data_IF_898060017962
#
_entry.id   IF_898060017962
#
_cell.length_a   1.000
_cell.length_b   1.000
_cell.length_c   1.000
_cell.angle_alpha   90.00
_cell.angle_beta   90.00
_cell.angle_gamma   90.00
#
_symmetry.space_group_name_H-M   'P 1'
#
loop_
_entity.id
_entity.type
_entity.pdbx_description
1 polymer ?
#
# COMPACT_ATOMS: atom_id res chain seq x y z
N UNK A 1 7.21 23.80 9.10
CA UNK A 1 6.93 22.16 9.11
C UNK A 1 8.04 21.99 8.26
N UNK A 2 8.75 20.85 8.42
CA UNK A 2 10.00 20.16 7.68
C UNK A 2 9.14 19.09 6.86
N UNK A 3 8.99 18.76 5.22
CA UNK A 3 9.19 18.08 4.68
C UNK A 3 9.83 16.63 4.89
N UNK A 4 9.65 15.06 4.71
CA UNK A 4 10.63 14.10 5.06
C UNK A 4 10.03 13.21 3.74
N UNK A 5 11.10 13.01 3.46
CA UNK A 5 11.21 11.96 1.98
C UNK A 5 11.59 10.13 2.12
N UNK A 6 10.62 9.53 2.14
CA UNK A 6 10.65 8.13 2.08
C UNK A 6 10.54 7.35 0.94
N UNK A 7 11.72 6.43 0.26
CA UNK A 7 12.19 5.54 -0.42
C UNK A 7 10.77 4.41 0.32
N UNK A 8 9.53 4.11 -0.43
CA UNK A 8 9.00 3.15 -0.46
C UNK A 8 8.42 2.00 -1.46
N UNK A 9 9.17 0.85 -1.21
CA UNK A 9 8.89 -0.56 -1.80
C UNK A 9 8.33 -1.33 -1.99
N UNK A 10 7.64 -1.64 -2.21
CA UNK A 10 6.60 -2.21 -2.76
C UNK A 10 6.59 -3.39 -3.49
N UNK A 11 6.01 -4.66 -2.88
CA UNK A 11 5.87 -6.02 -3.65
C UNK A 11 4.73 -6.62 -3.44
N UNK A 12 4.65 -6.66 -4.67
CA UNK A 12 3.43 -7.50 -4.87
C UNK A 12 3.44 -9.16 -4.90
N UNK A 13 2.46 -9.50 -3.97
CA UNK A 13 2.52 -11.09 -3.51
C UNK A 13 2.47 -12.38 -4.99
N UNK A 14 3.59 -13.26 -4.73
CA UNK A 14 3.68 -14.11 -5.98
C UNK A 14 2.92 -15.30 -5.34
N UNK A 15 1.91 -15.01 -4.34
CA UNK A 15 1.20 -16.33 -3.75
C UNK A 15 0.15 -17.41 -4.88
N UNK A 16 -0.31 -18.18 -5.13
CA UNK A 16 -1.51 -18.97 -5.61
C UNK A 16 -2.48 -17.86 -5.66
N UNK A 17 -3.06 -17.38 -4.19
CA UNK A 17 -3.90 -16.89 -4.15
C UNK A 17 -3.83 -15.10 -4.93
N UNK A 18 -2.93 -14.68 -5.17
CA UNK A 18 -2.57 -13.25 -5.87
C UNK A 18 -2.34 -13.91 -7.39
N UNK A 19 -1.59 -14.93 -7.53
CA UNK A 19 -2.07 -15.24 -9.31
C UNK A 19 -3.23 -15.88 -9.71
N UNK A 20 -3.43 -16.33 -8.76
CA UNK A 20 -5.33 -16.83 -9.37
C UNK A 20 -6.21 -15.51 -9.35
N UNK A 21 -6.11 -14.41 -8.81
CA UNK A 21 -6.60 -13.08 -8.97
C UNK A 21 -6.65 -12.40 -9.87
N UNK A 22 -5.01 -12.76 -10.70
CA UNK A 22 -4.93 -11.71 -11.61
C UNK A 22 -4.53 -10.91 -11.63
N UNK A 23 -3.36 -10.03 -12.43
CA UNK A 23 -3.35 -8.25 -12.30
C UNK A 23 -4.48 -7.56 -12.40
N UNK A 24 -4.27 -6.29 -12.16
CA UNK A 24 -5.39 -5.32 -11.64
C UNK A 24 -4.73 -3.85 -12.01
N UNK A 25 -5.49 -2.98 -11.78
CA UNK A 25 -5.22 -1.32 -12.46
C UNK A 25 -5.59 -1.20 -11.53
N UNK A 26 -4.89 0.28 -10.95
CA UNK A 26 -5.47 1.34 -10.22
C UNK A 26 -4.23 2.20 -9.60
N UNK A 27 -4.61 2.82 -8.20
CA UNK A 27 -3.73 3.22 -7.14
C UNK A 27 -2.91 3.15 -6.22
N UNK A 28 -1.81 3.09 -5.63
CA UNK A 28 -1.65 3.22 -4.18
C UNK A 28 -1.74 4.03 -3.54
N UNK A 29 -2.37 4.09 -2.00
CA UNK A 29 -2.50 5.80 -1.20
C UNK A 29 -1.36 4.95 -0.16
N UNK A 30 -0.90 5.83 0.34
CA UNK A 30 -0.05 5.53 1.79
C UNK A 30 -0.88 6.29 3.02
N UNK A 31 -0.68 6.06 4.02
CA UNK A 31 -0.60 7.18 5.25
C UNK A 31 0.09 6.38 6.12
N UNK A 32 1.64 7.45 6.59
CA UNK A 32 2.19 6.79 7.72
C UNK A 32 1.70 6.85 8.74
N UNK A 33 2.14 6.07 10.01
CA UNK A 33 2.11 6.13 11.41
C UNK A 33 2.82 6.05 12.57
N UNK A 34 3.67 7.04 13.18
CA UNK A 34 4.71 7.32 13.85
C UNK A 34 4.19 5.97 15.13
N UNK A 35 4.95 5.93 16.38
CA UNK A 35 4.90 5.76 17.77
C UNK A 35 3.52 6.60 18.85
N UNK A 36 3.78 7.79 18.38
CA UNK A 36 2.87 8.30 19.35
C UNK A 36 1.31 8.18 18.21
N UNK A 37 1.38 7.85 17.46
CA UNK A 37 -0.52 7.44 16.71
C UNK A 37 -0.52 8.66 15.22
N UNK A 38 0.37 9.30 15.72
CA UNK A 38 0.17 11.10 14.66
C UNK A 38 0.65 10.22 13.01
N UNK A 39 -0.41 10.53 12.17
CA UNK A 39 -0.26 10.36 10.89
C UNK A 39 0.22 11.21 9.71
N UNK A 40 0.38 11.29 8.90
CA UNK A 40 1.31 11.73 7.43
C UNK A 40 -0.33 11.93 6.68
N UNK A 41 -0.10 13.08 5.75
CA UNK A 41 -1.19 13.73 4.67
C UNK A 41 -1.63 11.77 4.26
N UNK A 42 -2.42 12.00 3.12
CA UNK A 42 -2.44 10.42 2.78
C UNK A 42 -2.06 11.27 1.50
N UNK A 43 -1.18 10.10 0.86
CA UNK A 43 -0.01 9.93 -0.37
C UNK A 43 -0.47 9.46 -1.18
N UNK A 44 -0.53 9.43 -2.61
CA UNK A 44 -0.37 8.39 -3.84
C UNK A 44 0.98 7.99 -3.78
N UNK A 45 1.49 7.01 -4.10
CA UNK A 45 2.67 6.35 -4.60
C UNK A 45 3.11 6.99 -6.26
N UNK A 46 2.07 7.12 -7.14
CA UNK A 46 2.29 6.88 -8.46
C UNK A 46 0.73 8.20 -9.02
N UNK A 47 0.78 8.77 -9.32
CA UNK A 47 -0.14 9.95 -9.66
C UNK A 47 -1.55 9.18 -10.65
N UNK A 48 -0.93 8.32 -11.68
CA UNK A 48 -1.75 8.24 -12.41
C UNK A 48 -2.11 6.57 -12.59
N UNK A 49 -2.92 5.73 -12.85
CA UNK A 49 -3.23 4.41 -12.64
C UNK A 49 -2.62 3.30 -13.19
N UNK A 50 -2.17 2.64 -12.58
CA UNK A 50 -0.60 1.69 -12.99
C UNK A 50 -1.67 0.50 -12.95
N UNK A 51 -0.38 -0.78 -13.93
CA UNK A 51 -1.22 -2.00 -14.07
C UNK A 51 -0.52 -2.70 -13.01
N UNK A 52 -0.58 -3.42 -11.92
CA UNK A 52 0.20 -4.31 -11.05
C UNK A 52 -0.18 -5.90 -11.40
N UNK A 53 0.99 -6.53 -11.44
CA UNK A 53 1.03 -8.09 -11.49
C UNK A 53 1.51 -8.84 -10.60
N UNK A 54 1.47 -10.17 -10.51
CA UNK A 54 1.91 -10.86 -9.38
C UNK A 54 3.52 -11.02 -9.39
N UNK A 55 4.02 -10.59 -7.85
CA UNK A 55 5.29 -10.63 -8.29
C UNK A 55 6.25 -9.32 -8.87
N UNK A 56 5.14 -8.22 -9.09
CA UNK A 56 5.91 -7.08 -9.46
C UNK A 56 6.97 -6.42 -7.97
N UNK A 57 7.70 -5.71 -8.19
CA UNK A 57 8.86 -4.83 -7.46
C UNK A 57 9.11 -4.01 -7.44
N UNK A 58 8.39 -2.74 -7.04
CA UNK A 58 9.03 -1.13 -7.60
C UNK A 58 9.08 -0.33 -6.31
N UNK A 59 9.97 0.63 -6.56
CA UNK A 59 10.13 1.88 -5.39
C UNK A 59 9.89 3.09 -6.39
N UNK A 60 8.70 4.04 -5.19
CA UNK A 60 9.19 5.36 -5.25
C UNK A 60 9.37 5.71 -4.64
N UNK A 61 9.55 7.51 -4.39
CA UNK A 61 10.12 8.52 -3.83
C UNK A 61 8.57 9.16 -3.36
N UNK A 62 8.26 9.14 -2.08
CA UNK A 62 7.53 10.20 -1.46
C UNK A 62 7.49 10.76 -0.76
N UNK A 63 7.22 12.24 -0.73
CA UNK A 63 7.59 13.36 0.17
C UNK A 63 6.42 13.28 0.74
N UNK A 64 6.30 13.24 2.55
CA UNK A 64 5.40 14.03 3.21
C UNK A 64 5.66 14.71 4.23
N UNK A 65 4.36 15.17 5.27
CA UNK A 65 4.41 16.27 6.28
C UNK A 65 5.32 15.51 7.55
N UNK A 66 6.54 15.54 7.94
CA UNK A 66 7.24 14.72 9.35
C UNK A 66 5.95 14.97 10.78
N UNK A 67 6.00 13.73 11.05
CA UNK A 67 5.12 13.51 12.11
C UNK A 67 6.08 14.03 12.98
N UNK A 68 7.48 14.11 13.17
CA UNK A 68 8.51 14.33 14.49
C UNK A 68 8.80 13.10 15.10
N UNK A 69 8.42 11.96 14.39
CA UNK A 69 9.19 10.71 14.43
C UNK A 69 9.33 9.57 13.14
N UNK A 70 9.83 8.44 13.04
CA UNK A 70 9.88 7.84 12.05
C UNK A 70 8.65 6.70 12.26
N UNK A 71 8.22 6.66 11.12
CA UNK A 71 6.83 5.87 11.14
C UNK A 71 7.48 3.91 11.69
N UNK A 72 5.85 3.16 12.25
CA UNK A 72 6.29 2.32 12.66
C UNK A 72 5.28 1.49 12.21
N UNK A 73 4.34 1.82 11.15
CA UNK A 73 3.31 1.30 10.96
C UNK A 73 2.55 2.27 9.65
N UNK A 74 2.22 0.86 8.75
CA UNK A 74 1.62 2.19 7.60
C UNK A 74 -0.09 1.97 7.29
N UNK A 75 -0.74 2.54 7.08
CA UNK A 75 -2.32 2.40 6.53
C UNK A 75 -1.92 2.63 5.03
N UNK A 76 -2.59 1.42 3.74
CA UNK A 76 -2.60 1.21 2.63
C UNK A 76 -3.71 0.97 2.22
N UNK A 77 -4.63 2.16 1.44
CA UNK A 77 -5.89 1.93 0.28
C UNK A 77 -5.73 1.45 -1.04
N UNK A 78 -6.10 0.99 -1.54
CA UNK A 78 -5.99 0.82 -2.75
C UNK A 78 -7.17 1.30 -3.66
N UNK A 79 -6.85 2.13 -4.32
CA UNK A 79 -7.90 3.44 -5.11
C UNK A 79 -8.20 2.83 -6.47
N UNK A 80 -8.97 2.33 -6.66
CA UNK A 80 -9.48 1.99 -7.73
C UNK A 80 -10.50 3.27 -8.81
N UNK A 81 -11.06 3.71 -9.64
CA UNK A 81 -11.70 4.43 -10.46
C UNK A 81 -12.93 3.26 -11.28
N UNK A 82 -13.75 2.89 -10.94
CA UNK A 82 -14.44 2.71 -11.86
C UNK A 82 -15.59 4.15 -12.15
N UNK A 83 -16.14 4.06 -12.98
CA UNK A 83 -17.05 5.00 -13.69
C UNK A 83 -18.59 4.04 -13.28
N UNK A 84 -18.76 4.27 -12.17
CA UNK A 84 -20.01 3.53 -11.92
C UNK A 84 -21.34 3.96 -12.68
N UNK A 85 -21.52 4.87 -13.04
CA UNK A 85 -22.42 4.80 -13.73
C UNK A 85 -22.59 4.24 -15.08
N UNK A 86 -21.61 2.94 -15.67
CA UNK A 86 -22.29 2.03 -16.18
C UNK A 86 -22.44 0.59 -16.10
N UNK A 87 -24.23 0.27 -16.50
CA UNK A 87 -24.74 -0.88 -15.94
C UNK A 87 -23.99 -1.99 -16.69
N UNK A 88 -23.03 -1.98 -16.88
CA UNK A 88 -22.23 -3.24 -17.40
C UNK A 88 -21.43 -3.76 -16.64
N UNK A 89 -20.68 -2.64 -15.57
CA UNK A 89 -19.51 -2.85 -14.59
C UNK A 89 -20.24 -2.91 -13.07
N UNK A 90 -21.74 -2.81 -13.29
CA UNK A 90 -22.07 -3.69 -11.65
C UNK A 90 -22.55 -5.24 -11.62
N UNK A 91 -22.58 -5.72 -12.72
CA UNK A 91 -22.79 -7.53 -12.79
C UNK A 91 -21.40 -7.97 -13.07
N UNK A 92 -20.49 -7.17 -12.60
CA UNK A 92 -18.54 -7.81 -13.09
C UNK A 92 -18.39 -7.33 -11.42
N UNK A 93 -18.85 -6.23 -10.29
CA UNK A 93 -18.16 -6.32 -9.17
C UNK A 93 -17.52 -8.01 -8.44
N UNK A 94 -16.52 -7.85 -9.02
CA UNK A 94 -15.46 -8.54 -7.89
C UNK A 94 -14.89 -7.16 -7.50
N UNK A 95 -14.66 -7.23 -6.10
CA UNK A 95 -14.42 -5.75 -5.24
C UNK A 95 -12.89 -5.80 -6.07
N UNK A 96 -12.60 -5.19 -6.91
CA UNK A 96 -10.90 -4.64 -7.56
C UNK A 96 -9.96 -4.76 -6.44
N UNK A 97 -9.29 -5.83 -5.71
CA UNK A 97 -7.87 -5.59 -4.86
C UNK A 97 -6.77 -6.11 -5.23
N UNK A 98 -5.86 -5.81 -4.70
CA UNK A 98 -4.26 -6.14 -4.58
C UNK A 98 -3.66 -6.93 -3.72
N UNK A 99 -3.18 -7.94 -4.04
CA UNK A 99 -2.18 -8.28 -2.96
C UNK A 99 -1.01 -8.15 -2.61
N UNK A 100 -0.28 -6.81 -2.04
CA UNK A 100 0.45 -6.86 -1.45
C UNK A 100 0.92 -7.60 -0.24
N UNK A 101 2.71 -8.10 -0.78
CA UNK A 101 3.79 -8.91 0.16
C UNK A 101 3.65 -8.07 1.39
N UNK A 102 4.14 -7.07 1.41
CA UNK A 102 5.03 -6.26 1.80
C UNK A 102 5.10 -4.48 1.55
N UNK A 103 5.16 -3.55 2.35
CA UNK A 103 5.92 -2.49 1.73
C UNK A 103 7.29 -2.00 2.55
N UNK A 104 8.29 -1.94 2.08
CA UNK A 104 9.96 -1.62 3.05
C UNK A 104 9.39 0.01 2.74
N UNK A 105 9.81 0.88 3.45
CA UNK A 105 9.73 2.30 3.76
C UNK A 105 11.09 2.83 4.37
N UNK A 106 11.40 3.64 3.81
CA UNK A 106 12.96 3.85 4.14
C UNK A 106 12.92 5.35 4.31
N UNK A 107 13.78 6.18 5.08
CA UNK A 107 14.18 7.86 5.25
C UNK A 107 15.90 7.89 5.94
N UNK A 108 16.69 8.60 4.93
CA UNK A 108 17.55 9.18 5.28
C UNK A 108 17.49 9.70 6.52
N UNK A 109 16.87 10.99 6.62
CA UNK A 109 16.45 12.16 7.11
C UNK A 109 16.03 11.12 8.56
N UNK A 110 15.27 10.25 8.81
CA UNK A 110 15.06 9.80 10.01
C UNK A 110 16.18 8.40 10.40
N UNK A 111 17.49 7.65 9.30
CA UNK A 111 18.39 6.91 9.33
C UNK A 111 16.95 5.84 9.72
N UNK A 112 16.30 5.10 9.01
CA UNK A 112 15.33 4.06 9.62
C UNK A 112 14.63 3.21 7.96
N UNK A 113 14.68 2.18 8.43
CA UNK A 113 13.80 1.29 7.52
C UNK A 113 12.98 0.11 8.23
N UNK A 114 11.97 0.19 7.73
CA UNK A 114 10.89 -0.60 8.13
C UNK A 114 10.52 -1.37 7.09
N UNK A 115 10.02 -2.45 7.64
CA UNK A 115 8.95 -3.70 6.59
C UNK A 115 7.94 -3.74 7.34
N UNK A 116 6.65 -3.50 6.38
CA UNK A 116 5.08 -3.70 7.16
C UNK A 116 4.44 -4.80 6.20
N UNK A 117 3.54 -5.38 6.36
CA UNK A 117 2.86 -6.67 5.49
C UNK A 117 1.45 -6.49 5.96
N UNK A 118 0.58 -6.82 5.11
CA UNK A 118 -0.71 -6.98 5.79
C UNK A 118 -1.16 -8.51 6.51
N UNK A 119 -2.26 -8.03 7.44
CA UNK A 119 -2.58 -9.20 8.29
C UNK A 119 -2.81 -10.46 7.82
N UNK A 120 -2.35 -11.45 8.32
CA UNK A 120 -2.59 -12.82 7.61
C UNK A 120 -2.63 -13.00 6.26
N UNK A 121 -1.98 -11.68 5.29
CA UNK A 121 -1.73 -11.73 4.05
C UNK A 121 -2.91 -11.49 3.24
N UNK A 122 -3.95 -10.85 3.55
CA UNK A 122 -5.08 -10.60 2.91
C UNK A 122 -4.89 -9.68 2.15
N UNK A 123 -5.55 -9.60 0.91
CA UNK A 123 -5.45 -8.60 -0.27
C UNK A 123 -5.93 -6.80 0.45
N UNK A 124 -4.92 -6.16 -0.02
CA UNK A 124 -5.87 -4.66 -0.10
C UNK A 124 -6.96 -4.18 -0.84
N UNK A 125 -8.35 -4.49 -0.01
CA UNK A 125 -9.48 -4.29 -1.55
C UNK A 125 -9.79 -3.00 -1.47
N UNK A 126 -10.61 -2.87 -2.75
CA UNK A 126 -10.77 -1.27 -2.86
C UNK A 126 -11.67 -0.55 -1.71
N UNK A 127 -11.12 1.24 -1.38
CA UNK A 127 -11.79 1.85 -0.93
C UNK A 127 -12.07 1.60 0.62
N UNK A 128 -11.11 -0.34 1.09
CA UNK A 128 -10.72 -0.47 2.38
C UNK A 128 -9.45 0.14 2.78
N UNK A 129 -9.33 0.78 3.95
CA UNK A 129 -8.12 1.63 5.08
C UNK A 129 -7.37 -0.36 5.26
N UNK A 130 -6.67 -0.49 5.03
CA UNK A 130 -5.62 -1.88 5.53
C UNK A 130 -4.83 -1.48 6.31
N UNK A 131 -4.46 -1.73 7.34
CA UNK A 131 -3.48 -1.20 8.23
C UNK A 131 -2.02 -2.55 8.31
N UNK A 132 -1.04 -2.27 7.86
CA UNK A 132 0.21 -3.28 7.53
C UNK A 132 1.20 -2.40 8.71
N UNK A 133 1.40 -4.06 9.52
CA UNK A 133 2.81 -3.77 10.80
C UNK A 133 3.70 -4.52 10.47
N UNK A 134 5.08 -4.32 10.73
CA UNK A 134 6.32 -5.65 11.05
C UNK A 134 5.82 -6.26 11.52
N UNK A 135 5.22 -6.93 12.57
CA UNK A 135 4.65 -7.77 13.43
C UNK A 135 3.81 -8.79 12.38
N UNK A 136 2.68 -8.51 11.03
CA UNK A 136 2.25 -9.07 10.55
C UNK A 136 3.25 -9.77 9.31
N UNK A 137 4.33 -9.77 9.20
CA UNK A 137 5.57 -10.13 7.91
C UNK A 137 5.94 -11.18 8.49
N UNK A 138 5.95 -11.47 9.87
CA UNK A 138 6.35 -12.75 10.86
C UNK A 138 5.35 -13.97 10.56
N UNK A 139 4.24 -13.72 10.87
CA UNK A 139 3.24 -15.03 10.34
C UNK A 139 2.92 -15.83 9.27
N UNK A 140 3.89 -16.43 9.07
CA UNK A 140 3.89 -17.13 7.98
C UNK A 140 2.98 -18.17 8.22
N UNK A 141 2.18 -18.70 7.53
CA UNK A 141 1.71 -19.76 7.25
C UNK A 141 2.03 -20.85 6.12
#
# INVERSE_FOLDING_TARGET
>A
MTGVQYAITLKISNSSASVAHGPDVGRISVILIDRNTNRTENKLLDDEDKYYKPGDVETRMVAVQGTGFPPISAIVEWKYETNLFNPVTWRLLKSSSIFIEYLKIASLEYNTEITVCPKLHKPVVANLKTMMMPKYCKIRK
#
